data_IF_530298662973
#
_entry.id   IF_530298662973
#
_cell.length_a   1.000
_cell.length_b   1.000
_cell.length_c   1.000
_cell.angle_alpha   90.00
_cell.angle_beta   90.00
_cell.angle_gamma   90.00
#
_symmetry.space_group_name_H-M   'P 1'
#
loop_
_entity.id
_entity.type
_entity.pdbx_description
1 polymer ?
#
# COMPACT_ATOMS: atom_id res chain seq x y z
N UNK A 1 -14.21 -22.15 24.54
CA UNK A 1 -13.93 -21.00 25.21
C UNK A 1 -12.49 -20.80 25.59
N UNK A 2 -11.46 -20.00 24.99
CA UNK A 2 -9.80 -19.94 24.73
C UNK A 2 -9.68 -18.71 25.92
N UNK A 3 -9.29 -19.32 27.40
CA UNK A 3 -8.33 -18.34 28.43
C UNK A 3 -7.00 -18.55 27.70
N UNK A 4 -6.89 -16.91 26.81
CA UNK A 4 -5.74 -16.60 27.11
C UNK A 4 -4.80 -15.93 27.91
N UNK A 5 -3.98 -16.38 28.64
CA UNK A 5 -3.46 -15.94 29.91
C UNK A 5 -2.37 -14.50 29.61
N UNK A 6 -2.44 -13.34 30.58
CA UNK A 6 -2.43 -11.90 30.38
C UNK A 6 -0.67 -11.34 29.89
N UNK A 7 -0.06 -12.71 29.85
CA UNK A 7 1.63 -12.36 29.59
C UNK A 7 2.25 -12.56 28.73
N UNK A 8 1.91 -12.39 27.17
CA UNK A 8 2.25 -12.83 26.11
C UNK A 8 2.35 -10.81 25.24
N UNK A 9 2.10 -9.78 25.83
CA UNK A 9 1.91 -8.30 25.60
C UNK A 9 2.91 -7.48 26.67
N UNK A 10 3.84 -8.16 27.44
CA UNK A 10 5.06 -7.33 27.87
C UNK A 10 5.81 -6.72 26.81
N UNK A 11 5.73 -6.05 25.77
CA UNK A 11 6.52 -5.50 25.37
C UNK A 11 6.72 -3.71 26.23
N UNK A 12 7.83 -3.00 26.07
CA UNK A 12 8.18 -1.76 26.63
C UNK A 12 6.98 -1.01 26.22
N UNK A 13 7.28 -0.25 27.50
CA UNK A 13 5.82 1.23 27.93
C UNK A 13 5.93 2.10 27.18
N UNK A 14 6.96 2.43 25.46
CA UNK A 14 7.13 3.36 25.05
C UNK A 14 6.63 2.71 23.66
N UNK A 15 6.19 1.79 23.28
CA UNK A 15 5.87 0.90 21.75
C UNK A 15 4.87 2.12 21.58
N UNK A 16 3.89 2.30 22.31
CA UNK A 16 2.56 3.00 22.01
C UNK A 16 2.63 4.61 22.49
N UNK A 17 3.60 5.44 22.56
CA UNK A 17 3.76 6.86 22.18
C UNK A 17 3.73 7.19 20.98
N UNK A 18 2.67 6.95 19.96
CA UNK A 18 2.43 7.95 18.41
C UNK A 18 1.35 8.80 18.87
N UNK A 19 1.78 9.75 18.43
CA UNK A 19 0.58 11.67 18.51
C UNK A 19 -0.23 10.84 17.82
N UNK A 20 -1.69 11.90 18.05
CA UNK A 20 -2.74 12.03 17.50
C UNK A 20 -3.27 12.63 16.41
N UNK A 21 -2.18 12.24 15.58
CA UNK A 21 -2.04 13.46 14.21
C UNK A 21 -2.40 12.48 13.10
N UNK A 22 -2.85 12.89 11.79
CA UNK A 22 -3.31 12.10 10.71
C UNK A 22 -2.38 11.34 9.85
N UNK A 23 -2.63 10.26 9.12
CA UNK A 23 -1.48 9.85 8.08
C UNK A 23 -0.45 10.08 7.26
N UNK A 24 -0.52 11.46 7.64
CA UNK A 24 0.53 12.35 6.88
C UNK A 24 1.56 12.82 7.62
N UNK A 25 1.60 12.25 8.90
CA UNK A 25 2.56 13.14 10.10
C UNK A 25 2.97 11.61 11.16
N UNK A 26 2.97 10.50 10.11
CA UNK A 26 3.70 9.45 10.28
C UNK A 26 4.86 8.98 9.55
N UNK A 27 5.98 9.22 10.81
CA UNK A 27 7.51 9.38 10.11
C UNK A 27 8.10 10.84 10.30
N UNK A 28 7.69 11.54 11.47
CA UNK A 28 8.13 12.48 11.88
C UNK A 28 9.23 12.44 13.03
N UNK A 29 9.34 11.20 13.76
CA UNK A 29 9.94 11.05 15.12
C UNK A 29 11.44 10.29 14.70
N UNK A 30 12.44 10.73 15.75
CA UNK A 30 13.47 10.85 15.99
C UNK A 30 13.67 9.49 16.13
N UNK A 31 12.67 8.17 16.02
CA UNK A 31 13.46 6.68 15.87
C UNK A 31 13.02 5.86 14.62
N UNK A 32 12.72 7.19 13.76
CA UNK A 32 11.73 6.22 12.33
C UNK A 32 13.16 5.72 12.16
N UNK A 33 13.20 4.38 12.03
CA UNK A 33 14.49 3.79 11.11
C UNK A 33 14.02 3.78 9.48
N UNK A 34 15.22 4.52 9.02
CA UNK A 34 15.25 4.32 7.37
C UNK A 34 13.85 5.65 6.71
N UNK A 35 13.80 6.06 5.71
CA UNK A 35 13.02 7.27 5.59
C UNK A 35 11.60 7.50 4.47
N UNK A 36 11.53 6.07 3.75
CA UNK A 36 10.41 5.61 3.19
C UNK A 36 9.99 3.75 3.50
N UNK A 37 10.42 2.61 2.81
CA UNK A 37 10.44 1.21 3.31
C UNK A 37 10.92 1.07 3.90
N UNK A 38 11.53 1.39 5.04
CA UNK A 38 12.80 0.84 6.09
C UNK A 38 11.90 -0.54 7.15
N UNK A 39 10.99 -1.25 7.05
CA UNK A 39 10.00 -1.44 8.43
C UNK A 39 10.33 -3.24 7.62
N UNK A 40 10.58 -3.97 6.32
CA UNK A 40 10.72 -4.76 5.70
C UNK A 40 11.78 -5.71 5.67
N UNK A 41 11.86 -6.69 6.41
CA UNK A 41 12.52 -8.42 6.40
C UNK A 41 12.11 -8.96 4.80
N UNK A 42 11.83 -8.65 4.37
CA UNK A 42 10.96 -9.25 3.35
C UNK A 42 12.21 -9.79 1.84
N UNK A 43 12.98 -10.84 2.30
CA UNK A 43 14.33 -11.29 1.23
C UNK A 43 13.36 -12.06 -0.01
N UNK A 44 13.73 -10.83 -1.28
CA UNK A 44 13.31 -11.61 -2.44
C UNK A 44 14.13 -12.61 -2.77
N UNK A 45 13.81 -13.74 -4.06
CA UNK A 45 14.83 -14.20 -4.50
C UNK A 45 13.62 -14.62 -5.70
N UNK A 46 14.65 -14.64 -7.24
CA UNK A 46 14.14 -15.25 -8.60
C UNK A 46 13.07 -15.97 -8.61
N UNK A 47 13.20 -17.58 -7.60
CA UNK A 47 12.80 -18.27 -7.23
C UNK A 47 10.77 -18.09 -6.66
N UNK A 48 10.41 -17.03 -6.43
CA UNK A 48 9.59 -16.14 -4.72
C UNK A 48 8.70 -15.76 -6.82
N UNK A 49 9.81 -14.89 -7.60
CA UNK A 49 9.16 -13.91 -8.71
C UNK A 49 8.25 -14.94 -9.99
N UNK A 50 9.37 -16.23 -9.84
CA UNK A 50 8.84 -17.58 -10.81
C UNK A 50 7.79 -17.87 -10.17
N UNK A 51 7.55 -18.25 -9.13
CA UNK A 51 6.35 -18.98 -8.35
C UNK A 51 4.77 -18.14 -8.48
N UNK A 52 5.07 -16.83 -8.78
CA UNK A 52 4.14 -15.90 -8.98
C UNK A 52 3.73 -15.35 -10.33
N UNK A 53 4.70 -15.57 -11.19
CA UNK A 53 4.78 -15.13 -13.02
C UNK A 53 4.10 -16.42 -13.66
N UNK A 54 2.97 -16.24 -14.28
CA UNK A 54 2.34 -16.99 -15.17
C UNK A 54 3.42 -17.59 -16.39
N UNK A 55 4.33 -16.42 -16.81
CA UNK A 55 5.60 -17.21 -17.57
C UNK A 55 5.27 -17.08 -19.11
N UNK A 56 4.34 -16.31 -19.74
CA UNK A 56 3.12 -16.37 -20.85
C UNK A 56 4.05 -15.38 -21.66
N UNK A 57 4.92 -15.23 -22.32
CA UNK A 57 4.63 -13.99 -23.39
C UNK A 57 3.13 -13.47 -24.08
N UNK A 58 3.39 -12.68 -24.38
CA UNK A 58 2.26 -12.10 -25.41
C UNK A 58 2.64 -12.76 -27.09
N UNK A 59 1.13 -13.10 -27.55
CA UNK A 59 1.20 -13.79 -28.64
C UNK A 59 1.53 -12.68 -29.75
N UNK A 60 1.25 -13.33 -31.65
CA UNK A 60 1.37 -12.64 -32.46
C UNK A 60 -0.39 -12.05 -32.47
N UNK A 61 -0.51 -10.56 -32.79
CA UNK A 61 -2.12 -10.34 -32.34
C UNK A 61 -2.43 -10.27 -31.07
N UNK A 62 -1.98 -10.59 -30.08
CA UNK A 62 -2.38 -10.09 -28.93
C UNK A 62 -2.83 -8.82 -28.54
N UNK A 63 -3.70 -8.10 -28.22
CA UNK A 63 -3.54 -6.62 -27.93
C UNK A 63 -3.01 -6.50 -26.70
N UNK A 64 -1.86 -5.77 -26.29
CA UNK A 64 -0.91 -5.21 -25.10
C UNK A 64 -1.40 -3.93 -24.38
N UNK A 65 -2.20 -4.27 -23.51
CA UNK A 65 -2.38 -3.28 -22.43
C UNK A 65 -1.44 -2.83 -21.16
N UNK A 66 -0.98 -1.70 -21.02
CA UNK A 66 0.06 -1.61 -19.71
C UNK A 66 -0.94 -0.13 -19.35
N UNK A 67 -0.15 -0.43 -17.43
CA UNK A 67 -0.80 0.74 -16.53
C UNK A 67 0.37 0.67 -15.58
N UNK A 68 0.29 1.79 -15.04
CA UNK A 68 1.65 2.45 -13.99
C UNK A 68 0.95 2.91 -12.81
N UNK A 69 2.13 2.57 -12.16
CA UNK A 69 1.08 2.96 -10.39
C UNK A 69 2.14 2.84 -9.62
N UNK A 70 1.68 3.02 -8.13
CA UNK A 70 2.60 2.47 -6.65
C UNK A 70 1.40 0.67 -6.33
N UNK A 71 0.78 0.48 -6.62
CA UNK A 71 0.07 -0.63 -6.39
C UNK A 71 -0.23 -0.67 -4.92
N UNK A 72 0.24 0.28 -3.70
CA UNK A 72 0.71 -0.22 -2.55
C UNK A 72 -0.43 -0.79 -1.47
N UNK A 73 -0.41 -1.16 -0.92
CA UNK A 73 -1.68 -2.07 0.06
C UNK A 73 -2.22 -2.48 -0.90
N UNK A 74 -1.55 -3.74 -2.05
CA UNK A 74 -2.84 -4.31 -3.12
C UNK A 74 -4.09 -4.50 -2.66
N UNK A 75 -5.42 -3.31 -3.08
CA UNK A 75 -6.49 -4.03 -2.35
C UNK A 75 -7.76 -4.07 -3.23
N UNK A 76 -8.72 -3.88 -3.21
CA UNK A 76 -10.04 -4.43 -4.06
C UNK A 76 -9.99 -2.93 -4.74
N UNK A 77 -9.83 -1.64 -4.84
CA UNK A 77 -9.80 -0.70 -5.57
C UNK A 77 -8.82 -0.89 -6.84
N UNK A 78 -7.76 -1.40 -6.58
CA UNK A 78 -6.95 -2.11 -7.51
C UNK A 78 -7.25 -3.12 -8.61
N UNK A 79 -7.77 -4.38 -7.89
CA UNK A 79 -8.66 -5.24 -8.32
C UNK A 79 -9.68 -5.11 -9.35
N UNK A 80 -10.76 -4.39 -9.17
CA UNK A 80 -11.69 -3.84 -9.82
C UNK A 80 -10.92 -2.67 -10.91
N UNK A 81 -9.78 -2.12 -10.96
CA UNK A 81 -9.38 -1.66 -12.11
C UNK A 81 -8.49 -2.39 -13.12
N UNK A 82 -7.71 -3.55 -12.65
CA UNK A 82 -7.25 -4.27 -13.27
C UNK A 82 -7.99 -5.12 -14.24
N UNK A 83 -9.26 -5.65 -13.49
CA UNK A 83 -10.21 -6.30 -14.43
C UNK A 83 -10.70 -5.71 -15.79
N UNK A 84 -10.92 -4.09 -15.49
CA UNK A 84 -11.77 -3.16 -16.65
C UNK A 84 -10.04 -3.00 -17.40
N UNK A 85 -9.26 -3.06 -17.05
CA UNK A 85 -7.77 -2.34 -17.81
C UNK A 85 -8.08 -4.16 -18.43
N UNK A 86 -8.00 -4.97 -17.86
CA UNK A 86 -7.34 -6.63 -18.76
C UNK A 86 -8.80 -6.57 -19.82
N UNK A 87 -10.07 -5.86 -19.81
CA UNK A 87 -11.02 -6.21 -20.81
C UNK A 87 -11.07 -5.61 -22.10
N UNK A 88 -9.86 -4.27 -22.22
CA UNK A 88 -9.28 -3.62 -22.72
C UNK A 88 -8.38 -4.28 -23.90
N UNK A 89 -8.05 -5.79 -23.78
CA UNK A 89 -7.14 -6.26 -24.63
C UNK A 89 -6.40 -7.63 -24.03
N UNK A 90 -5.92 -8.43 -24.62
CA UNK A 90 -5.00 -9.83 -24.47
C UNK A 90 -4.09 -10.11 -23.40
N UNK A 91 -2.97 -9.18 -22.95
CA UNK A 91 -2.20 -9.22 -22.80
C UNK A 91 -2.06 -7.39 -21.35
N UNK A 92 -1.82 -8.31 -20.18
CA UNK A 92 -1.37 -6.63 -19.41
C UNK A 92 -0.84 -6.62 -18.58
N UNK A 93 0.20 -5.58 -18.95
CA UNK A 93 1.26 -5.57 -18.33
C UNK A 93 1.25 -4.30 -17.13
N UNK A 94 1.83 -4.58 -15.94
CA UNK A 94 1.51 -3.75 -14.31
C UNK A 94 2.91 -3.12 -14.50
N UNK A 95 3.01 -1.75 -14.47
CA UNK A 95 4.11 -1.17 -14.19
C UNK A 95 4.65 -0.51 -12.85
N UNK A 96 5.67 -0.47 -12.06
CA UNK A 96 5.16 -0.41 -10.61
C UNK A 96 6.76 0.71 -10.50
N UNK A 97 6.03 1.26 -10.18
CA UNK A 97 7.33 2.86 -9.74
C UNK A 97 7.92 2.06 -8.50
N UNK A 98 9.39 2.85 -8.53
CA UNK A 98 10.28 2.49 -7.22
C UNK A 98 9.91 3.09 -6.22
N UNK A 99 10.39 2.22 -5.28
CA UNK A 99 9.87 2.99 -3.58
C UNK A 99 10.19 4.73 -3.79
N UNK A 100 11.14 5.55 -4.01
CA UNK A 100 11.35 6.72 -4.07
C UNK A 100 11.05 7.45 -4.69
N UNK A 101 10.19 6.98 -6.14
CA UNK A 101 9.35 7.47 -6.89
C UNK A 101 7.83 7.26 -6.14
N UNK A 102 7.26 6.60 -6.11
CA UNK A 102 6.22 6.48 -5.09
C UNK A 102 6.22 7.57 -4.05
N UNK A 103 7.54 7.66 -3.03
CA UNK A 103 7.81 8.59 -1.92
C UNK A 103 7.31 9.85 -2.55
N UNK A 104 7.81 10.65 -3.85
CA UNK A 104 8.08 12.08 -4.31
C UNK A 104 6.94 12.47 -4.32
N UNK A 105 5.40 11.79 -4.83
CA UNK A 105 4.10 11.98 -5.20
C UNK A 105 3.16 11.75 -4.17
N UNK A 106 3.22 11.19 -3.14
CA UNK A 106 2.52 10.52 -1.72
C UNK A 106 2.84 11.33 -0.85
N UNK A 107 4.50 11.78 -0.32
CA UNK A 107 5.12 11.89 0.17
C UNK A 107 4.60 11.11 2.00
N UNK A 108 4.84 11.45 3.48
CA UNK A 108 5.13 10.60 4.34
C UNK A 108 5.74 9.46 4.18
N UNK A 109 5.82 8.51 4.96
CA UNK A 109 6.17 6.89 4.53
C UNK A 109 5.35 6.03 3.52
N UNK A 110 5.07 7.03 2.64
CA UNK A 110 4.52 5.90 1.28
C UNK A 110 5.43 5.22 0.41
N UNK A 111 5.97 4.53 -0.36
CA UNK A 111 4.86 3.05 0.18
C UNK A 111 5.03 2.39 1.75
N UNK A 112 3.57 1.72 2.19
CA UNK A 112 4.02 0.92 3.16
C UNK A 112 4.58 -0.31 2.55
N UNK A 113 4.11 -1.03 1.62
CA UNK A 113 4.95 -2.12 1.16
C UNK A 113 6.04 -1.63 0.02
N UNK A 114 7.11 -2.37 0.02
CA UNK A 114 8.74 -2.03 -0.74
C UNK A 114 8.36 -2.83 -1.83
N UNK A 115 8.86 -2.31 -3.03
CA UNK A 115 8.75 -2.20 -4.31
C UNK A 115 8.83 -4.17 -4.56
N UNK A 116 9.83 -5.05 -3.78
CA UNK A 116 9.53 -6.42 -3.94
C UNK A 116 8.54 -7.19 -3.45
N UNK A 117 7.51 -6.53 -2.69
CA UNK A 117 5.87 -6.72 -1.73
C UNK A 117 5.37 -6.36 -3.05
N UNK A 118 4.93 -5.46 -3.66
CA UNK A 118 4.46 -4.84 -4.44
C UNK A 118 4.46 -5.83 -5.65
N UNK A 119 5.57 -6.40 -5.76
CA UNK A 119 5.46 -7.43 -7.21
C UNK A 119 5.01 -8.65 -7.08
N UNK A 120 5.19 -9.19 -6.03
CA UNK A 120 4.27 -10.19 -5.58
C UNK A 120 3.05 -9.85 -5.57
N UNK A 121 2.82 -8.97 -4.86
CA UNK A 121 0.95 -8.52 -4.63
C UNK A 121 0.55 -8.30 -5.41
N UNK A 122 1.05 -8.04 -6.56
CA UNK A 122 0.63 -7.98 -8.25
C UNK A 122 0.68 -8.83 -8.95
N UNK A 123 1.77 -9.70 -8.88
CA UNK A 123 1.82 -11.16 -10.27
C UNK A 123 0.74 -12.17 -9.55
N UNK A 124 -0.21 -12.04 -8.19
CA UNK A 124 -0.98 -12.63 -7.39
C UNK A 124 -2.36 -12.37 -8.07
N UNK A 125 -2.55 -11.39 -8.94
CA UNK A 125 -3.65 -11.03 -9.31
C UNK A 125 -3.50 -11.59 -10.91
N UNK A 126 -4.60 -12.44 -11.20
CA UNK A 126 -5.51 -13.39 -11.70
C UNK A 126 -5.40 -12.56 -13.48
N UNK A 127 -5.48 -11.19 -13.28
CA UNK A 127 -5.61 -10.23 -14.41
C UNK A 127 -4.29 -9.51 -15.26
N UNK A 128 -3.62 -10.09 -14.37
CA UNK A 128 -1.99 -9.57 -14.58
C UNK A 128 -1.37 -10.55 -15.29
N UNK A 129 -0.51 -10.17 -16.69
CA UNK A 129 0.34 -11.41 -17.29
C UNK A 129 1.73 -11.03 -17.11
N UNK A 130 2.20 -9.84 -16.92
CA UNK A 130 3.53 -9.11 -16.87
C UNK A 130 3.32 -8.19 -15.53
N UNK A 131 5.10 -7.99 -14.96
CA UNK A 131 5.19 -6.37 -14.66
C UNK A 131 6.40 -6.24 -14.50
N UNK A 132 6.19 -4.87 -14.66
CA UNK A 132 7.56 -4.33 -15.15
C UNK A 132 8.39 -3.54 -13.75
N UNK A 133 8.99 -4.30 -13.13
CA UNK A 133 9.67 -3.87 -11.78
C UNK A 133 10.83 -2.58 -11.83
N UNK A 134 10.18 -1.74 -11.21
CA UNK A 134 11.12 -0.38 -11.40
C UNK A 134 10.54 0.70 -12.58
N UNK A 135 9.19 0.72 -12.78
CA UNK A 135 9.24 1.43 -13.90
C UNK A 135 8.90 2.85 -13.84
N UNK A 136 9.36 3.45 -15.15
CA UNK A 136 9.27 4.99 -14.97
C UNK A 136 8.22 6.09 -14.88
N UNK A 137 7.91 6.85 -14.19
CA UNK A 137 6.87 7.57 -13.94
C UNK A 137 6.31 8.07 -14.90
N UNK A 138 7.28 8.49 -15.78
CA UNK A 138 6.83 9.01 -17.37
C UNK A 138 6.78 8.29 -18.40
N UNK A 139 5.65 7.89 -19.11
CA UNK A 139 5.17 6.98 -19.65
C UNK A 139 6.12 7.37 -21.30
N UNK A 140 7.39 6.44 -21.64
CA UNK A 140 8.13 7.26 -22.64
C UNK A 140 7.56 6.41 -23.83
N UNK A 141 8.27 7.11 -24.96
CA UNK A 141 7.79 6.00 -26.70
C UNK A 141 9.00 4.99 -26.45
N UNK A 142 10.09 4.80 -25.70
CA UNK A 142 11.11 3.96 -25.62
C UNK A 142 10.26 2.67 -25.13
N UNK A 143 9.62 3.20 -23.57
CA UNK A 143 8.86 1.82 -23.04
C UNK A 143 7.71 1.59 -24.21
N UNK A 144 6.76 2.05 -24.38
CA UNK A 144 5.73 1.94 -25.42
C UNK A 144 6.28 1.07 -26.64
N UNK A 145 7.15 1.54 -27.47
CA UNK A 145 7.86 0.44 -28.33
C UNK A 145 8.53 -0.74 -27.88
N UNK A 146 9.27 -0.96 -26.70
CA UNK A 146 10.22 -1.81 -25.96
C UNK A 146 8.96 -3.01 -26.01
N UNK A 147 8.39 -2.77 -25.29
CA UNK A 147 6.70 -3.59 -24.76
C UNK A 147 5.68 -3.78 -25.85
N UNK A 148 5.65 -3.10 -26.84
CA UNK A 148 4.64 -3.32 -28.17
C UNK A 148 3.42 -2.62 -27.82
N UNK A 149 3.17 -1.67 -26.88
CA UNK A 149 1.88 -1.38 -26.17
C UNK A 149 0.79 -0.50 -27.20
N UNK A 150 -0.15 -1.15 -27.11
CA UNK A 150 -0.97 -0.67 -27.81
C UNK A 150 -1.71 0.01 -27.34
N UNK A 151 -1.98 0.06 -25.47
CA UNK A 151 -3.32 1.16 -25.25
C UNK A 151 -2.05 0.73 -23.34
N UNK A 152 -2.00 2.49 -22.96
CA UNK A 152 -1.79 2.82 -21.94
C UNK A 152 -3.77 3.31 -21.12
N UNK A 153 -3.60 2.42 -20.38
CA UNK A 153 -5.06 2.82 -19.31
C UNK A 153 -4.41 3.34 -17.81
N UNK A 154 -5.35 4.17 -17.15
CA UNK A 154 -4.84 4.73 -15.75
C UNK A 154 -6.26 5.19 -14.97
N UNK A 155 -6.14 4.43 -14.02
CA UNK A 155 -7.56 4.90 -13.15
C UNK A 155 -8.42 6.64 -13.15
N UNK A 156 -9.59 6.71 -12.79
CA UNK A 156 -10.04 8.27 -12.11
C UNK A 156 -9.12 8.87 -11.04
N UNK A 157 -8.40 8.06 -10.37
CA UNK A 157 -7.13 9.08 -9.61
C UNK A 157 -6.93 10.09 -10.05
N UNK A 158 -6.13 10.82 -9.03
CA UNK A 158 -5.81 12.28 -9.48
C UNK A 158 -4.19 11.67 -10.13
N UNK A 159 -3.54 12.24 -11.05
CA UNK A 159 -2.35 12.02 -12.03
C UNK A 159 -1.50 13.47 -11.11
N UNK A 160 -0.71 13.33 -10.72
CA UNK A 160 0.53 14.03 -10.30
C UNK A 160 1.13 14.10 -11.31
N UNK A 161 1.27 15.99 -11.69
CA UNK A 161 2.77 15.80 -12.48
C UNK A 161 3.82 15.30 -11.80
N UNK A 162 4.98 15.24 -12.86
CA UNK A 162 6.37 15.21 -12.17
C UNK A 162 6.42 16.67 -11.48
N UNK A 163 8.22 16.53 -10.75
CA UNK A 163 8.80 17.68 -10.22
C UNK A 163 9.15 18.85 -11.32
N UNK A 164 8.67 18.49 -12.74
CA UNK A 164 9.08 19.44 -14.13
C UNK A 164 7.27 20.17 -14.40
N UNK A 165 6.50 19.70 -14.31
CA UNK A 165 4.91 20.19 -14.10
C UNK A 165 4.45 19.48 -15.08
N UNK A 166 5.04 18.37 -16.03
CA UNK A 166 4.64 17.11 -16.91
C UNK A 166 3.68 16.72 -16.46
N UNK A 167 2.79 15.99 -17.88
CA UNK A 167 1.61 15.16 -17.11
C UNK A 167 2.50 13.49 -18.07
N UNK A 168 2.40 13.00 -16.97
CA UNK A 168 3.19 11.68 -17.38
C UNK A 168 2.50 10.72 -18.48
N UNK A 169 1.48 10.72 -18.75
CA UNK A 169 0.85 10.05 -19.88
C UNK A 169 0.56 11.21 -21.18
N UNK A 170 1.65 12.26 -21.57
CA UNK A 170 1.40 12.70 -22.08
C UNK A 170 1.93 12.16 -23.83
N UNK A 171 2.44 11.54 -23.67
CA UNK A 171 2.84 10.55 -24.75
C UNK A 171 1.96 9.61 -25.42
N UNK A 172 1.27 8.48 -25.00
CA UNK A 172 0.11 7.82 -25.12
C UNK A 172 -1.31 8.90 -25.57
N UNK A 173 -1.11 9.97 -24.56
CA UNK A 173 -2.25 10.63 -25.02
C UNK A 173 -1.92 11.21 -26.66
N UNK A 174 -0.97 12.02 -26.85
CA UNK A 174 -0.83 12.29 -28.09
C UNK A 174 -0.58 11.55 -29.38
N UNK A 175 -0.32 10.25 -29.45
CA UNK A 175 -0.27 8.99 -29.99
C UNK A 175 -1.84 8.57 -29.98
N UNK A 176 -3.03 8.65 -29.44
CA UNK A 176 -4.21 8.48 -29.25
C UNK A 176 -4.36 6.90 -28.50
N UNK A 177 -3.32 6.54 -27.86
CA UNK A 177 -3.47 5.68 -27.15
C UNK A 177 -3.22 5.57 -25.38
N UNK A 178 -4.40 6.50 -24.98
CA UNK A 178 -4.37 6.63 -23.95
C UNK A 178 -5.76 6.56 -23.31
N UNK A 179 -6.25 5.74 -22.09
CA UNK A 179 -7.61 5.35 -22.18
C UNK A 179 -7.36 5.37 -20.21
N UNK A 180 -9.00 6.34 -19.58
CA UNK A 180 -9.32 6.62 -18.36
C UNK A 180 -10.18 5.35 -18.13
N UNK A 181 -10.54 4.53 -16.80
CA UNK A 181 -11.10 3.42 -16.52
C UNK A 181 -11.73 4.23 -15.12
N UNK A 182 -12.72 4.12 -15.17
CA UNK A 182 -13.19 4.31 -14.12
C UNK A 182 -13.52 2.96 -13.29
N UNK A 183 -13.14 2.44 -11.74
CA UNK A 183 -12.78 1.38 -11.18
C UNK A 183 -14.37 0.87 -10.80
N UNK A 184 -15.38 2.26 -10.43
CA UNK A 184 -16.07 2.77 -9.80
C UNK A 184 -16.05 2.43 -7.99
N UNK A 185 -15.06 2.11 -8.29
CA UNK A 185 -14.36 1.73 -6.27
C UNK A 185 -13.54 3.11 -6.10
N UNK A 186 -13.99 3.48 -4.80
CA UNK A 186 -13.23 4.57 -4.13
C UNK A 186 -12.20 4.16 -2.95
N UNK A 187 -12.01 2.79 -2.79
CA UNK A 187 -10.66 2.16 -2.12
C UNK A 187 -9.80 2.57 -2.74
N UNK A 188 -8.95 3.12 -1.48
CA UNK A 188 -7.28 3.78 -1.81
C UNK A 188 -6.38 3.07 -0.40
N UNK A 189 -5.26 3.29 -0.72
CA UNK A 189 -4.04 2.88 0.06
C UNK A 189 -4.13 3.80 1.67
N UNK A 190 -4.44 5.28 1.08
CA UNK A 190 -4.68 5.86 2.04
C UNK A 190 -5.82 5.27 3.31
N UNK A 191 -6.32 5.62 2.41
CA UNK A 191 -8.27 5.19 3.31
C UNK A 191 -8.11 3.31 4.10
N UNK A 192 -7.30 2.85 3.78
CA UNK A 192 -7.23 1.12 4.49
C UNK A 192 -6.16 1.99 5.47
N UNK A 193 -5.09 2.95 5.25
CA UNK A 193 -4.70 3.22 7.02
C UNK A 193 -5.45 4.32 7.56
N UNK A 194 -6.32 5.02 7.14
CA UNK A 194 -7.04 5.40 7.79
C UNK A 194 -8.02 4.76 8.40
N UNK A 195 -8.40 3.65 8.35
CA UNK A 195 -9.33 2.38 8.82
C UNK A 195 -8.70 1.78 9.60
N UNK A 196 -7.28 1.41 9.39
CA UNK A 196 -6.71 0.82 10.93
C UNK A 196 -6.26 1.72 11.46
N UNK A 197 -6.10 2.84 11.59
CA UNK A 197 -5.41 3.45 12.81
C UNK A 197 -6.65 4.46 13.72
N UNK A 198 -7.65 4.42 12.77
CA UNK A 198 -9.14 4.68 13.63
C UNK A 198 -9.72 3.42 14.18
N UNK A 199 -9.49 2.13 13.63
CA UNK A 199 -9.34 1.30 14.60
C UNK A 199 -9.20 1.14 15.83
N UNK A 200 -7.35 0.66 15.58
CA UNK A 200 -6.35 0.95 16.74
C UNK A 200 -6.69 2.20 18.20
N UNK A 201 -6.96 3.20 17.43
CA UNK A 201 -6.97 4.16 18.52
C UNK A 201 -8.43 4.21 18.93
N UNK A 202 -9.58 3.41 18.55
CA UNK A 202 -10.55 2.92 19.38
C UNK A 202 -10.52 1.38 20.45
N UNK A 203 -9.19 0.69 20.06
CA UNK A 203 -9.08 -0.61 20.64
C UNK A 203 -7.99 0.04 22.31
N UNK A 204 -7.14 1.07 21.84
CA UNK A 204 -6.38 1.73 23.23
C UNK A 204 -7.48 2.37 23.90
N UNK A 205 -8.53 3.29 23.64
CA UNK A 205 -9.13 4.34 24.29
C UNK A 205 -10.15 3.27 25.23
N UNK A 206 -11.02 2.23 24.79
CA UNK A 206 -11.23 0.96 25.07
C UNK A 206 -10.73 0.32 26.53
N UNK A 207 -9.24 0.08 25.74
CA UNK A 207 -8.43 -0.81 27.21
C UNK A 207 -8.22 0.29 28.41
N UNK A 208 -7.47 1.44 28.11
CA UNK A 208 -7.44 2.50 28.91
C UNK A 208 -8.71 3.08 29.58
N UNK A 209 -9.66 2.59 29.48
CA UNK A 209 -10.64 3.23 30.09
C UNK A 209 -11.34 1.82 31.14
N UNK A 210 -10.91 0.65 30.88
CA UNK A 210 -10.83 -0.67 32.13
C UNK A 210 -9.74 -0.64 32.56
N UNK A 211 -8.50 -0.13 32.14
CA UNK A 211 -7.28 -0.35 33.02
C UNK A 211 -7.63 0.79 34.20
N UNK A 212 -8.33 1.87 33.62
CA UNK A 212 -8.45 3.64 34.96
C UNK A 212 -9.19 2.48 35.82
N UNK A 213 -10.86 1.81 35.38
CA UNK A 213 -11.52 1.07 36.34
C UNK A 213 -10.54 -0.01 37.81
N UNK A 214 -10.27 -0.69 36.64
CA UNK A 214 -9.21 -1.93 37.31
C UNK A 214 -8.12 -1.53 38.37
N UNK A 215 -7.37 -0.13 38.02
CA UNK A 215 -7.10 0.95 38.80
C UNK A 215 -7.45 1.42 39.97
N UNK A 216 -8.63 1.71 39.75
CA UNK A 216 -9.68 2.78 40.76
C UNK A 216 -9.97 1.53 41.81
N UNK A 217 -10.82 0.26 41.12
CA UNK A 217 -10.92 -0.48 41.87
C UNK A 217 -9.92 -0.77 43.21
N UNK A 218 -8.57 -1.17 42.84
CA UNK A 218 -8.00 -1.93 43.34
C UNK A 218 -6.94 -0.49 44.16
N UNK A 219 -7.36 0.56 44.29
CA UNK A 219 -6.78 1.84 45.33
C UNK A 219 -7.88 1.77 46.37
N UNK A 220 -9.24 1.34 45.78
CA UNK A 220 -10.52 1.75 47.11
C UNK A 220 -10.15 0.55 47.71
N UNK A 221 -10.00 -0.93 47.26
CA UNK A 221 -9.79 -1.79 48.26
C UNK A 221 -8.78 -1.78 49.28
N UNK A 222 -7.10 -1.06 48.68
CA UNK A 222 -6.15 -0.65 49.44
C UNK A 222 -6.56 0.34 50.60
N UNK A 223 -7.42 1.01 50.23
CA UNK A 223 -7.62 2.39 50.94
C UNK A 223 -9.04 1.58 52.30
N UNK A 224 -9.45 0.61 51.55
CA UNK A 224 -10.75 0.11 53.29
C UNK A 224 -9.68 -1.11 53.67
N UNK A 225 -8.54 -1.53 52.93
CA UNK A 225 -7.49 -2.27 53.94
C UNK A 225 -7.02 -1.63 54.97
N UNK A 226 -6.41 -0.23 54.38
CA UNK A 226 -5.93 0.27 55.73
C UNK A 226 -6.99 0.85 56.43
N UNK A 227 -8.00 1.55 56.31
CA UNK A 227 -8.66 1.47 57.29
C UNK A 227 -9.50 0.85 58.07
N UNK A 228 -9.32 -0.94 58.17
CA UNK A 228 -9.31 -1.33 58.91
C UNK A 228 -8.66 -2.05 59.82
N UNK A 229 -7.47 -1.88 59.14
CA UNK A 229 -6.40 -2.16 60.39
C UNK A 229 -5.57 -0.70 61.09
N UNK A 230 -6.48 0.29 61.34
CA UNK A 230 -6.29 1.32 62.25
C UNK A 230 -7.36 1.78 63.54
#
# INVERSE_FOLDING_TARGET
>A
MLLMSRQHFHLGHLEYQIEKEGSSALGLDATATSPWTGCSQFLPTTQKIIQFSEGKEPKIGDKIVYVAGAFDLFHVGHLDFLEKARKEGDFLIVGLHTDPVVNRYKGSNYPIMNLHERVLSVLACKYVSEVVIGAPYLVTEELMNHFRVDLVCHGNTPIMADGDGFDPYLVPKNLGKFLSINSNNKMTTERIVDRIIRHRLKFEERNRKKEDKENAYLRAIKEMKLAANS
#
